data_IF_252703421260
#
_entry.id   IF_252703421260
#
_cell.length_a   1.000
_cell.length_b   1.000
_cell.length_c   1.000
_cell.angle_alpha   90.00
_cell.angle_beta   90.00
_cell.angle_gamma   90.00
#
_symmetry.space_group_name_H-M   'P 1'
#
loop_
_entity.id
_entity.type
_entity.pdbx_description
1 polymer ?
#
# COMPACT_ATOMS: atom_id res chain seq x y z
N UNK A 1 60.37 45.94 -35.86
CA UNK A 1 60.60 45.03 -34.64
C UNK A 1 59.76 45.37 -33.96
N UNK A 2 58.34 44.82 -33.40
CA UNK A 2 57.55 44.61 -32.54
C UNK A 2 57.27 45.96 -31.50
N UNK A 3 55.90 46.23 -31.87
CA UNK A 3 54.91 45.41 -31.35
C UNK A 3 53.77 46.19 -31.93
N UNK A 4 52.47 45.27 -32.29
CA UNK A 4 50.98 46.06 -32.30
C UNK A 4 50.10 44.74 -32.01
N UNK A 5 49.95 44.96 -30.59
CA UNK A 5 48.85 43.57 -30.17
C UNK A 5 47.22 43.93 -30.81
N UNK A 6 46.90 43.07 -31.42
CA UNK A 6 45.82 42.19 -32.22
C UNK A 6 45.27 41.41 -30.55
N UNK A 7 43.85 42.51 -30.76
CA UNK A 7 42.92 42.05 -29.82
C UNK A 7 41.56 42.17 -30.39
N UNK A 8 41.06 41.03 -30.85
CA UNK A 8 39.80 40.40 -31.35
C UNK A 8 38.65 40.55 -30.27
N UNK A 9 37.39 40.77 -30.52
CA UNK A 9 36.54 40.53 -30.06
C UNK A 9 36.05 39.06 -29.94
N UNK A 10 36.20 39.00 -28.66
CA UNK A 10 35.04 37.01 -28.27
C UNK A 10 34.28 37.46 -28.28
N UNK A 11 33.29 36.62 -29.43
CA UNK A 11 31.89 36.84 -29.95
C UNK A 11 31.93 35.54 -28.78
N UNK A 12 30.74 36.54 -27.21
CA UNK A 12 30.39 34.78 -26.56
C UNK A 12 29.10 34.58 -27.26
N UNK A 13 28.96 33.51 -28.43
CA UNK A 13 28.02 32.60 -28.26
C UNK A 13 26.95 32.44 -26.98
N UNK A 14 26.68 33.32 -26.26
CA UNK A 14 24.96 32.58 -25.78
C UNK A 14 24.42 32.24 -26.56
N UNK A 15 24.55 30.54 -26.20
CA UNK A 15 23.97 29.54 -26.73
C UNK A 15 22.05 29.96 -26.00
N UNK A 16 21.74 31.07 -26.61
CA UNK A 16 19.66 30.64 -26.07
C UNK A 16 19.83 29.37 -26.28
N UNK A 17 20.14 28.36 -25.35
CA UNK A 17 19.37 27.11 -25.04
C UNK A 17 18.22 26.96 -24.72
N UNK A 18 17.55 27.79 -26.09
CA UNK A 18 15.75 27.59 -26.00
C UNK A 18 16.13 25.56 -25.92
N UNK A 19 15.72 24.91 -25.06
CA UNK A 19 15.45 23.64 -25.43
C UNK A 19 13.99 23.66 -26.05
N UNK A 20 14.14 22.73 -27.05
CA UNK A 20 13.59 22.58 -27.74
C UNK A 20 11.65 21.88 -26.98
N UNK A 21 10.74 22.44 -27.01
CA UNK A 21 9.54 22.35 -26.97
C UNK A 21 9.39 20.31 -25.76
N UNK A 22 9.14 20.42 -24.72
CA UNK A 22 9.13 18.61 -24.18
C UNK A 22 7.49 18.48 -25.29
N UNK A 23 7.37 17.35 -26.11
CA UNK A 23 5.80 16.85 -26.59
C UNK A 23 5.19 16.56 -26.07
N UNK A 24 5.59 16.27 -24.92
CA UNK A 24 4.58 15.14 -23.86
C UNK A 24 3.81 16.70 -22.48
N UNK A 25 4.38 17.63 -22.63
CA UNK A 25 4.36 18.72 -21.82
C UNK A 25 4.13 19.74 -22.28
N UNK A 26 2.80 20.53 -22.66
CA UNK A 26 2.86 21.31 -23.73
C UNK A 26 3.10 23.04 -23.04
N UNK A 27 3.18 22.92 -22.09
CA UNK A 27 3.98 24.05 -20.76
C UNK A 27 5.39 24.05 -21.40
N UNK A 28 5.39 25.53 -21.09
CA UNK A 28 7.30 25.93 -20.83
C UNK A 28 7.78 25.09 -19.97
N UNK A 29 7.39 24.65 -18.89
CA UNK A 29 7.61 24.28 -17.56
C UNK A 29 8.02 22.53 -18.22
N UNK A 30 7.92 22.18 -18.90
CA UNK A 30 8.44 20.65 -19.34
C UNK A 30 8.18 19.57 -18.61
N UNK A 31 8.29 18.64 -18.60
CA UNK A 31 8.96 17.62 -17.61
C UNK A 31 9.47 17.67 -15.74
N UNK A 32 8.64 18.47 -15.28
CA UNK A 32 8.89 19.03 -14.30
C UNK A 32 7.23 18.94 -13.47
N UNK A 33 7.29 18.99 -11.99
CA UNK A 33 5.85 18.79 -11.24
C UNK A 33 4.64 20.39 -11.73
N UNK A 34 5.64 21.28 -11.64
CA UNK A 34 5.15 22.54 -12.37
C UNK A 34 4.38 22.47 -14.08
N UNK A 35 4.59 21.04 -14.76
CA UNK A 35 4.34 20.95 -15.55
C UNK A 35 3.14 19.74 -15.76
N UNK A 36 3.43 18.79 -14.44
CA UNK A 36 2.22 18.32 -14.37
C UNK A 36 0.99 19.21 -14.13
N UNK A 37 1.86 19.96 -12.78
CA UNK A 37 0.34 21.00 -12.66
C UNK A 37 -0.41 21.89 -13.55
N UNK A 38 0.26 22.58 -14.80
CA UNK A 38 -0.28 22.69 -15.41
C UNK A 38 -1.26 21.92 -16.69
N UNK A 39 -0.88 20.76 -16.68
CA UNK A 39 -1.47 19.52 -17.44
C UNK A 39 -3.00 19.42 -16.92
N UNK A 40 -3.05 19.06 -15.15
CA UNK A 40 -3.81 19.41 -14.55
C UNK A 40 -4.32 20.48 -14.34
N UNK A 41 -4.53 21.68 -15.00
CA UNK A 41 -5.19 22.93 -14.69
C UNK A 41 -5.89 23.17 -16.15
N UNK A 42 -5.72 21.91 -17.29
CA UNK A 42 -6.28 22.49 -18.19
C UNK A 42 -7.59 22.13 -18.31
N UNK A 43 -8.57 22.43 -19.12
CA UNK A 43 -9.84 21.94 -19.29
C UNK A 43 -10.07 20.25 -20.07
N UNK A 44 -9.32 20.12 -20.46
CA UNK A 44 -9.00 19.06 -21.23
C UNK A 44 -8.74 17.75 -20.67
N UNK A 45 -7.91 17.85 -19.58
CA UNK A 45 -7.43 16.66 -18.86
C UNK A 45 -8.60 16.27 -17.86
N UNK A 46 -9.38 15.33 -18.05
CA UNK A 46 -10.32 14.97 -17.79
C UNK A 46 -10.38 13.35 -17.04
N UNK A 47 -9.15 12.91 -18.06
CA UNK A 47 -8.94 11.50 -17.88
C UNK A 47 -7.64 11.13 -16.58
N UNK A 48 -7.97 11.05 -15.10
CA UNK A 48 -6.22 11.20 -14.54
C UNK A 48 -6.84 10.02 -13.80
N UNK A 49 -5.87 8.83 -14.07
CA UNK A 49 -5.56 8.01 -12.77
C UNK A 49 -4.50 7.86 -12.26
N UNK A 50 -5.22 6.87 -10.69
CA UNK A 50 -4.04 7.05 -9.84
C UNK A 50 -3.54 6.11 -9.60
N UNK A 51 -2.20 5.59 -9.43
CA UNK A 51 -2.01 4.33 -8.69
C UNK A 51 -1.23 4.64 -7.42
N UNK A 52 -1.77 3.82 -6.59
CA UNK A 52 -1.70 4.19 -4.71
C UNK A 52 -1.34 3.09 -4.47
N UNK A 53 0.31 3.56 -3.45
CA UNK A 53 0.70 2.14 -2.51
C UNK A 53 0.11 2.83 -0.98
N UNK A 54 1.17 2.36 -0.20
CA UNK A 54 0.73 2.21 1.75
C UNK A 54 1.15 3.29 1.64
N UNK A 55 2.46 4.02 0.80
CA UNK A 55 2.77 5.48 1.37
C UNK A 55 2.01 6.38 1.38
N UNK A 56 0.97 6.35 0.51
CA UNK A 56 -0.02 7.48 0.62
C UNK A 56 -0.81 7.48 2.27
N UNK A 57 -0.90 6.26 3.01
CA UNK A 57 -1.33 6.09 3.87
C UNK A 57 -0.56 6.42 5.57
N UNK A 58 1.10 6.49 5.59
CA UNK A 58 1.90 6.79 6.00
C UNK A 58 1.74 8.10 7.39
N UNK A 59 1.11 9.26 6.51
CA UNK A 59 0.30 10.27 7.68
C UNK A 59 -0.79 10.39 7.67
N UNK A 60 -2.13 8.87 7.45
CA UNK A 60 -2.95 8.83 8.44
C UNK A 60 -2.95 9.42 9.72
N UNK A 61 -4.01 9.79 10.35
CA UNK A 61 -4.24 10.15 12.00
C UNK A 61 -4.94 8.67 12.66
N UNK A 62 -4.74 8.09 13.50
CA UNK A 62 -3.22 7.86 13.77
C UNK A 62 -2.51 6.92 12.47
N UNK A 63 -0.99 7.49 12.61
CA UNK A 63 -0.39 6.88 11.34
C UNK A 63 -0.52 5.25 10.94
N UNK A 64 -0.86 4.95 9.94
CA UNK A 64 -0.48 3.59 8.97
C UNK A 64 0.68 3.19 8.87
N UNK A 65 1.33 2.43 9.77
CA UNK A 65 2.67 2.16 9.55
C UNK A 65 2.48 1.30 8.06
N UNK A 66 3.61 1.73 6.90
CA UNK A 66 3.33 0.70 5.92
C UNK A 66 3.59 -0.94 6.32
N UNK A 67 3.95 -1.42 5.17
CA UNK A 67 4.22 -3.10 5.13
C UNK A 67 5.77 -3.51 5.43
N UNK A 68 6.83 -2.84 4.15
CA UNK A 68 8.26 -2.56 4.18
C UNK A 68 9.44 -1.83 4.81
N UNK A 69 8.62 -0.71 4.96
CA UNK A 69 9.65 0.43 5.57
C UNK A 69 10.92 -0.45 6.50
N UNK A 70 12.09 -0.54 7.06
CA UNK A 70 12.52 -0.48 7.90
C UNK A 70 12.52 0.05 9.22
N UNK A 71 12.55 -0.77 10.22
CA UNK A 71 12.35 -0.61 11.67
C UNK A 71 10.84 -0.18 11.82
N UNK A 72 9.80 0.53 10.80
CA UNK A 72 9.18 0.96 11.25
C UNK A 72 7.67 0.03 10.76
N UNK A 73 7.54 -0.42 9.31
CA UNK A 73 6.77 -1.15 8.79
C UNK A 73 6.70 -2.46 9.38
N UNK A 74 5.47 -3.14 9.31
CA UNK A 74 4.48 -3.69 9.70
C UNK A 74 5.62 -5.20 9.74
N UNK A 75 6.23 -4.99 8.82
CA UNK A 75 7.12 -6.75 8.61
C UNK A 75 8.14 -6.88 9.90
N UNK A 76 8.82 -5.34 10.17
CA UNK A 76 9.77 -5.30 11.32
C UNK A 76 9.56 -5.90 12.32
N UNK A 77 8.31 -5.83 12.71
CA UNK A 77 7.33 -5.54 14.25
C UNK A 77 6.81 -7.02 14.12
N UNK A 78 6.60 -8.16 13.15
CA UNK A 78 6.41 -9.40 13.16
C UNK A 78 7.35 -10.59 13.52
N UNK A 79 8.64 -10.46 14.48
CA UNK A 79 9.40 -11.33 14.68
C UNK A 79 8.86 -12.05 15.79
N UNK A 80 8.34 -11.80 16.39
CA UNK A 80 7.54 -12.52 17.80
C UNK A 80 6.36 -13.34 17.37
N UNK A 81 6.22 -13.59 15.91
CA UNK A 81 5.17 -14.81 15.68
C UNK A 81 6.22 -15.55 14.81
N UNK A 82 7.33 -16.20 15.24
CA UNK A 82 8.64 -16.94 14.50
C UNK A 82 7.53 -17.36 13.18
N UNK A 83 7.58 -16.44 12.01
CA UNK A 83 7.24 -16.87 10.64
C UNK A 83 8.61 -16.88 10.40
N UNK A 84 8.10 -17.92 9.38
CA UNK A 84 9.33 -18.25 8.21
C UNK A 84 10.33 -17.10 7.05
N UNK A 85 9.05 -16.52 6.69
CA UNK A 85 9.50 -14.85 6.25
C UNK A 85 8.40 -14.45 6.84
N UNK A 86 8.50 -12.63 6.89
CA UNK A 86 7.67 -11.65 7.24
C UNK A 86 6.48 -12.03 6.72
N UNK A 87 6.22 -12.12 5.29
CA UNK A 87 5.12 -12.22 4.42
C UNK A 87 4.52 -13.15 4.76
N UNK A 88 4.47 -14.32 5.07
CA UNK A 88 3.95 -15.67 5.26
C UNK A 88 2.48 -15.57 6.23
N UNK A 89 2.47 -14.47 6.82
CA UNK A 89 1.29 -13.87 7.68
C UNK A 89 0.29 -13.93 6.15
N UNK A 90 0.72 -13.40 5.38
CA UNK A 90 -0.65 -12.76 4.14
C UNK A 90 -0.24 -13.85 3.20
N UNK A 91 0.52 -15.13 3.43
CA UNK A 91 0.24 -16.22 2.28
C UNK A 91 -0.82 -17.15 2.67
N UNK A 92 -1.75 -17.54 1.55
CA UNK A 92 -3.00 -18.44 1.77
C UNK A 92 -2.88 -19.39 2.29
N UNK A 93 -1.07 -20.15 1.94
CA UNK A 93 -1.18 -21.51 2.07
C UNK A 93 -0.68 -21.60 3.59
N UNK A 94 -0.37 -20.54 4.20
CA UNK A 94 0.31 -20.51 5.36
C UNK A 94 -0.79 -20.20 6.30
N UNK A 95 -1.66 -19.46 6.29
CA UNK A 95 -2.78 -18.67 6.46
C UNK A 95 -3.78 -20.10 7.00
N UNK A 96 -3.83 -21.12 5.64
CA UNK A 96 -4.66 -22.44 5.84
C UNK A 96 -4.08 -23.21 7.41
N UNK A 97 -2.93 -23.25 7.31
CA UNK A 97 -2.30 -23.98 8.43
C UNK A 97 -2.02 -23.08 9.21
N UNK A 98 -1.68 -22.26 9.70
CA UNK A 98 -1.62 -21.54 10.74
C UNK A 98 -2.21 -20.21 11.07
N UNK A 99 -3.73 -19.94 10.87
CA UNK A 99 -4.41 -18.96 10.83
C UNK A 99 -4.61 -17.97 11.66
N UNK A 100 -3.73 -18.32 13.32
CA UNK A 100 -4.04 -17.65 14.59
C UNK A 100 -2.78 -16.53 14.00
N UNK A 101 -1.88 -16.22 13.99
CA UNK A 101 -0.94 -14.96 13.87
C UNK A 101 -1.40 -13.92 13.27
N UNK A 102 -2.65 -14.58 12.13
CA UNK A 102 -3.24 -13.34 11.22
C UNK A 102 -4.53 -12.57 12.10
N UNK A 103 -4.89 -13.75 12.69
CA UNK A 103 -6.31 -12.84 13.74
C UNK A 103 -5.84 -12.69 14.47
N UNK A 104 -4.71 -12.73 15.51
CA UNK A 104 -3.74 -11.69 16.65
C UNK A 104 -3.71 -10.33 15.98
N UNK A 105 -3.18 -10.51 14.83
CA UNK A 105 -2.46 -9.19 13.99
C UNK A 105 -4.21 -8.64 13.77
N UNK A 106 -4.90 -8.77 13.30
CA UNK A 106 -5.75 -8.56 12.18
C UNK A 106 -6.89 -7.63 13.25
N UNK A 107 -6.86 -7.79 14.58
CA UNK A 107 -7.34 -6.88 15.59
C UNK A 107 -6.88 -5.49 15.38
N UNK A 108 -5.45 -5.39 15.12
CA UNK A 108 -5.14 -4.09 15.06
C UNK A 108 -5.18 -3.44 13.69
N UNK A 109 -5.51 -3.92 12.78
CA UNK A 109 -5.69 -3.69 11.09
C UNK A 109 -7.40 -3.08 10.75
N UNK A 110 -7.90 -3.58 11.71
CA UNK A 110 -9.34 -3.43 11.66
C UNK A 110 -10.25 -1.92 11.08
N UNK A 111 -10.70 -1.44 10.25
CA UNK A 111 -11.29 -0.43 10.12
C UNK A 111 -12.32 0.34 11.20
N UNK A 112 -11.81 1.82 11.63
CA UNK A 112 -12.66 2.47 12.51
C UNK A 112 -12.18 3.46 12.94
N UNK A 113 -10.85 3.83 12.76
CA UNK A 113 -10.34 4.91 13.78
C UNK A 113 -9.31 5.67 13.19
N UNK A 114 -8.98 5.56 11.82
CA UNK A 114 -7.74 6.29 11.26
C UNK A 114 -9.07 7.32 10.13
N UNK A 115 -8.08 8.69 10.39
CA UNK A 115 -8.36 9.69 9.39
C UNK A 115 -7.55 9.45 8.49
N UNK A 116 -8.13 9.97 6.89
CA UNK A 116 -7.30 9.69 6.02
C UNK A 116 -6.17 11.18 5.78
N UNK A 117 -5.04 10.97 5.27
CA UNK A 117 -3.90 11.52 4.80
C UNK A 117 -4.41 12.63 3.74
N UNK A 118 -3.56 13.59 3.87
CA UNK A 118 -3.75 14.80 2.39
C UNK A 118 -3.70 14.16 0.97
N UNK A 119 -2.92 13.35 0.93
CA UNK A 119 -2.74 12.49 -0.36
C UNK A 119 -4.63 11.90 -1.01
N UNK A 120 -5.64 11.44 0.23
CA UNK A 120 -6.32 11.12 -0.27
C UNK A 120 -7.50 12.18 -0.26
N UNK A 121 -7.54 13.20 0.41
CA UNK A 121 -8.38 14.48 -0.06
C UNK A 121 -8.00 14.80 -1.42
N UNK A 122 -6.59 14.46 -2.19
CA UNK A 122 -6.35 14.91 -3.55
C UNK A 122 -7.32 14.15 -4.24
N UNK A 123 -6.85 12.82 -4.26
CA UNK A 123 -8.34 11.94 -4.54
C UNK A 123 -9.29 12.66 -4.61
N UNK A 124 -10.25 13.13 -3.97
CA UNK A 124 -11.39 13.37 -3.55
C UNK A 124 -11.48 14.91 -4.54
N UNK A 125 -10.57 15.77 -4.19
CA UNK A 125 -10.34 17.04 -5.16
C UNK A 125 -10.17 16.70 -6.68
N UNK A 126 -9.79 16.02 -7.16
CA UNK A 126 -9.58 15.36 -8.30
C UNK A 126 -11.49 14.66 -9.01
N UNK A 127 -11.56 14.16 -7.93
CA UNK A 127 -13.11 13.24 -8.24
C UNK A 127 -14.16 15.01 -8.72
N UNK A 128 -13.97 16.19 -7.63
CA UNK A 128 -14.79 17.30 -7.14
C UNK A 128 -14.47 18.15 -8.66
N UNK A 129 -13.47 18.25 -9.28
CA UNK A 129 -12.98 19.04 -10.20
C UNK A 129 -13.18 17.95 -11.67
N UNK A 130 -13.79 17.26 -11.46
CA UNK A 130 -14.80 16.02 -12.75
C UNK A 130 -13.19 15.74 -13.59
N UNK A 131 -12.36 15.15 -12.98
CA UNK A 131 -10.80 15.20 -13.33
C UNK A 131 -10.54 13.79 -13.14
N UNK A 132 -11.20 12.82 -12.03
CA UNK A 132 -10.89 11.64 -11.51
C UNK A 132 -11.28 10.41 -12.71
N UNK A 133 -10.80 9.78 -12.99
CA UNK A 133 -11.33 8.42 -14.01
C UNK A 133 -11.16 7.72 -12.97
N UNK A 134 -10.38 7.12 -12.24
CA UNK A 134 -9.57 6.23 -11.76
C UNK A 134 -8.87 6.08 -10.71
N UNK A 135 -8.70 5.03 -9.18
CA UNK A 135 -8.03 5.07 -8.14
C UNK A 135 -8.31 3.09 -8.70
N UNK A 136 -6.70 3.47 -8.61
CA UNK A 136 -5.88 1.33 -8.33
C UNK A 136 -5.29 1.88 -6.93
N UNK A 137 -6.17 1.17 -6.01
CA UNK A 137 -4.86 1.06 -4.97
C UNK A 137 -4.50 -0.29 -4.37
N UNK A 138 -3.18 -0.21 -3.59
CA UNK A 138 -2.54 -0.96 -3.23
C UNK A 138 -3.03 -1.64 -1.80
N UNK A 139 -3.31 -0.65 -1.39
CA UNK A 139 -4.48 -0.35 0.25
C UNK A 139 -5.68 -1.33 0.50
N UNK A 140 -5.57 -1.64 1.59
CA UNK A 140 -6.66 -2.43 2.06
C UNK A 140 -7.27 -1.84 3.37
N UNK A 141 -6.75 -0.44 3.38
CA UNK A 141 -7.24 0.24 4.63
C UNK A 141 -8.61 1.12 4.57
N UNK A 142 -9.17 1.44 3.14
CA UNK A 142 -10.18 1.80 2.44
C UNK A 142 -10.46 3.22 2.43
N UNK A 143 -8.90 3.71 3.15
CA UNK A 143 -9.16 5.42 3.31
C UNK A 143 -9.37 6.34 2.48
N UNK A 144 -9.21 5.98 1.04
CA UNK A 144 -10.00 6.49 -0.68
C UNK A 144 -11.38 6.15 -0.11
N UNK A 145 -12.32 5.70 0.38
CA UNK A 145 -13.68 5.76 0.45
C UNK A 145 -13.90 6.76 1.55
N UNK A 146 -13.48 6.56 2.52
CA UNK A 146 -13.77 7.51 3.53
C UNK A 146 -13.24 8.59 3.79
N UNK A 147 -12.71 9.17 2.22
CA UNK A 147 -11.81 10.76 2.11
C UNK A 147 -13.10 11.00 1.49
N UNK A 148 -14.28 9.87 0.52
CA UNK A 148 -15.60 10.57 -0.17
C UNK A 148 -15.04 10.49 -1.93
N UNK A 149 -13.93 9.34 -2.32
CA UNK A 149 -13.73 9.00 -3.25
C UNK A 149 -15.12 7.84 -3.56
N UNK A 150 -15.90 8.36 -4.69
CA UNK A 150 -16.84 6.95 -5.19
C UNK A 150 -16.78 5.70 -4.96
N UNK A 151 -16.98 4.42 -4.99
CA UNK A 151 -17.15 3.05 -4.79
C UNK A 151 -16.58 2.97 -5.90
N UNK A 152 -17.26 3.41 -7.17
CA UNK A 152 -17.02 3.22 -8.67
C UNK A 152 -15.79 4.14 -9.10
N UNK A 153 -15.03 4.60 -8.86
CA UNK A 153 -13.97 5.03 -8.89
C UNK A 153 -12.86 4.30 -8.33
N UNK A 154 -13.10 3.34 -7.23
CA UNK A 154 -12.05 2.64 -6.78
C UNK A 154 -11.56 1.50 -7.28
N UNK A 155 -11.01 1.04 -7.37
CA UNK A 155 -10.42 -0.24 -7.71
C UNK A 155 -9.12 -1.21 -6.58
N UNK A 156 -9.41 -1.37 -5.51
CA UNK A 156 -8.60 -2.02 -4.17
C UNK A 156 -8.33 -2.90 -4.99
N UNK A 157 -6.88 -2.92 -5.49
CA UNK A 157 -6.17 -4.47 -6.36
C UNK A 157 -5.87 -5.58 -5.38
N UNK A 158 -5.62 -4.92 -4.07
CA UNK A 158 -5.19 -6.30 -3.25
C UNK A 158 -6.67 -6.37 -1.67
N UNK A 159 -7.89 -6.05 -2.40
CA UNK A 159 -9.28 -6.31 -1.63
C UNK A 159 -9.39 -5.49 -0.23
N UNK A 160 -10.14 -5.83 0.62
CA UNK A 160 -10.25 -5.00 1.67
C UNK A 160 -10.89 -5.71 2.64
N UNK A 161 -10.87 -4.52 3.84
CA UNK A 161 -11.58 -5.24 5.28
C UNK A 161 -12.88 -5.37 5.14
N UNK A 162 -13.14 -4.35 3.83
CA UNK A 162 -15.06 -3.92 4.22
C UNK A 162 -16.09 -5.29 4.46
N UNK A 163 -15.21 -6.43 4.01
CA UNK A 163 -16.34 -7.99 3.74
C UNK A 163 -15.34 -8.71 4.54
N UNK A 164 -16.44 -10.22 4.44
CA UNK A 164 -15.18 -11.11 4.77
C UNK A 164 -16.27 -12.48 4.64
N UNK A 165 -14.89 -13.63 3.77
CA UNK A 165 -15.91 -14.30 3.15
C UNK A 165 -15.59 -15.41 3.26
N UNK A 166 -15.87 -16.91 3.49
CA UNK A 166 -15.30 -18.14 3.83
C UNK A 166 -14.50 -18.71 2.28
N UNK A 167 -13.75 -19.23 2.54
CA UNK A 167 -12.29 -19.32 1.63
C UNK A 167 -12.63 -20.83 0.49
N UNK A 168 -13.92 -21.63 1.37
CA UNK A 168 -14.60 -22.87 0.53
C UNK A 168 -15.48 -22.92 -0.30
N UNK A 169 -16.51 -22.03 0.83
CA UNK A 169 -17.91 -21.72 0.09
C UNK A 169 -18.30 -20.82 -0.61
N UNK A 170 -17.08 -19.96 -0.49
CA UNK A 170 -17.74 -18.38 -0.76
C UNK A 170 -18.87 -18.00 -0.16
N UNK A 171 -19.37 -18.09 1.26
CA UNK A 171 -19.61 -17.32 1.55
C UNK A 171 -19.89 -16.66 2.54
N UNK A 172 -20.49 -15.15 2.22
CA UNK A 172 -20.25 -13.83 2.69
C UNK A 172 -20.80 -13.61 4.19
N UNK A 173 -19.95 -13.93 5.29
CA UNK A 173 -20.15 -13.67 6.48
C UNK A 173 -20.74 -11.77 6.88
N UNK A 174 -21.54 -11.95 8.26
CA UNK A 174 -21.88 -10.76 8.41
C UNK A 174 -20.76 -10.10 9.45
N UNK A 175 -20.69 -8.63 9.19
CA UNK A 175 -19.35 -7.94 9.48
C UNK A 175 -19.31 -7.55 11.26
N UNK A 176 -20.47 -7.48 11.83
CA UNK A 176 -20.31 -7.45 13.10
C UNK A 176 -20.02 -8.96 13.79
N UNK A 177 -20.33 -9.89 12.61
CA UNK A 177 -20.16 -11.37 13.57
C UNK A 177 -18.57 -11.69 13.29
N UNK A 178 -17.84 -11.40 12.51
CA UNK A 178 -16.18 -11.57 12.03
C UNK A 178 -16.17 -10.10 12.89
N UNK A 179 -16.07 -9.00 13.04
CA UNK A 179 -15.25 -8.33 13.92
C UNK A 179 -15.32 -8.43 15.32
N UNK A 180 -16.50 -9.06 15.98
CA UNK A 180 -16.09 -9.41 17.35
C UNK A 180 -15.49 -10.80 17.55
N UNK A 181 -14.99 -11.63 16.46
CA UNK A 181 -13.98 -12.53 16.87
C UNK A 181 -12.40 -12.17 16.35
N UNK A 182 -13.09 -11.09 15.27
CA UNK A 182 -10.98 -10.41 14.96
C UNK A 182 -11.17 -9.79 16.66
N UNK A 183 -11.56 -9.42 17.25
CA UNK A 183 -11.57 -8.44 18.25
C UNK A 183 -10.75 -9.59 19.20
N UNK A 184 -11.32 -10.63 20.06
CA UNK A 184 -11.64 -12.00 20.70
C UNK A 184 -9.87 -12.30 20.10
N UNK A 185 -9.21 -12.19 18.69
CA UNK A 185 -8.35 -12.79 18.40
C UNK A 185 -8.71 -14.20 17.68
N UNK A 186 -10.14 -14.39 17.68
CA UNK A 186 -10.62 -16.28 17.16
C UNK A 186 -10.38 -16.09 16.38
N UNK A 187 -10.09 -17.77 15.87
CA UNK A 187 -10.14 -17.91 14.50
C UNK A 187 -11.10 -18.37 13.61
N UNK A 188 -11.44 -17.24 12.72
CA UNK A 188 -13.03 -17.25 12.16
C UNK A 188 -13.34 -18.44 11.04
N UNK A 189 -14.43 -19.24 11.45
CA UNK A 189 -14.40 -20.40 10.38
C UNK A 189 -16.14 -20.11 10.27
N UNK A 190 -16.02 -20.50 9.26
CA UNK A 190 -17.79 -20.56 8.48
C UNK A 190 -18.66 -20.91 9.35
N UNK A 191 -20.04 -19.90 9.35
CA UNK A 191 -20.89 -20.81 10.30
C UNK A 191 -21.97 -21.39 9.67
N UNK A 192 -21.72 -21.60 8.19
CA UNK A 192 -22.17 -22.51 7.62
C UNK A 192 -22.67 -23.99 7.49
N UNK A 193 -23.90 -24.72 8.27
CA UNK A 193 -23.68 -26.41 8.52
C UNK A 193 -23.17 -26.89 7.43
N UNK A 194 -22.94 -27.24 6.35
CA UNK A 194 -22.67 -27.69 5.56
C UNK A 194 -21.26 -27.39 4.70
N UNK A 195 -20.89 -26.11 5.12
CA UNK A 195 -19.32 -25.98 4.67
C UNK A 195 -18.69 -26.98 6.18
N UNK A 196 -17.43 -27.90 5.17
CA UNK A 196 -16.87 -28.61 5.51
C UNK A 196 -15.34 -27.98 5.77
N UNK A 197 -14.67 -27.80 6.46
CA UNK A 197 -13.21 -27.36 6.60
C UNK A 197 -12.17 -28.49 6.99
N UNK A 198 -10.90 -28.46 6.10
CA UNK A 198 -9.75 -29.37 6.46
C UNK A 198 -9.28 -28.81 7.78
N UNK A 199 -10.37 -29.45 8.88
CA UNK A 199 -9.30 -29.46 10.56
C UNK A 199 -9.74 -31.28 10.98
N UNK A 200 -7.81 -31.67 10.76
CA UNK A 200 -8.45 -33.45 11.09
C UNK A 200 -8.82 -33.32 12.58
N UNK A 201 -9.88 -34.34 12.96
CA UNK A 201 -10.51 -34.25 14.20
C UNK A 201 -11.64 -33.36 14.44
N UNK A 202 -12.24 -32.22 13.97
CA UNK A 202 -13.18 -31.95 14.05
C UNK A 202 -14.04 -31.83 12.97
N UNK A 203 -15.50 -31.61 13.20
CA UNK A 203 -16.55 -30.94 12.16
C UNK A 203 -16.18 -29.44 12.23
N UNK A 204 -15.48 -28.90 11.76
CA UNK A 204 -15.72 -27.44 11.79
C UNK A 204 -15.60 -27.02 10.53
N UNK A 205 -16.55 -25.73 9.99
CA UNK A 205 -16.76 -25.24 8.85
C UNK A 205 -14.82 -24.62 8.30
N UNK A 206 -14.98 -24.20 7.29
CA UNK A 206 -13.65 -23.59 6.78
C UNK A 206 -13.32 -22.22 7.35
N UNK A 207 -12.12 -21.57 7.20
CA UNK A 207 -11.78 -20.99 7.24
C UNK A 207 -12.46 -19.28 6.84
N UNK A 208 -12.43 -18.71 7.31
CA UNK A 208 -13.27 -17.32 6.93
C UNK A 208 -12.20 -16.09 7.05
N UNK A 209 -12.15 -15.27 6.13
CA UNK A 209 -10.93 -14.15 6.01
C UNK A 209 -11.89 -13.19 5.25
N UNK A 210 -11.10 -11.27 6.06
CA UNK A 210 -11.12 -10.40 5.13
C UNK A 210 -11.27 -10.76 3.29
N UNK A 211 -11.82 -10.07 2.98
CA UNK A 211 -11.64 -10.12 1.26
C UNK A 211 -10.34 -8.99 0.88
N UNK A 212 -9.51 -8.98 1.84
CA UNK A 212 -7.96 -8.88 1.03
C UNK A 212 -7.40 -10.43 0.46
N UNK A 213 -6.40 -9.35 -0.23
CA UNK A 213 -5.73 -10.74 -1.08
C UNK A 213 -4.91 -10.96 -0.55
N UNK A 214 -4.60 -12.24 -0.15
CA UNK A 214 -3.36 -12.77 0.20
C UNK A 214 -2.43 -13.05 -0.68
N UNK A 215 -0.95 -13.40 -0.55
CA UNK A 215 0.01 -13.96 -1.77
C UNK A 215 -0.72 -15.53 -2.17
N UNK A 216 -0.24 -15.81 -3.26
CA UNK A 216 -0.69 -17.10 -3.52
C UNK A 216 -2.57 -17.06 -4.16
N UNK A 217 -3.18 -15.94 -4.20
CA UNK A 217 -4.51 -15.33 -4.77
C UNK A 217 -4.60 -14.67 -5.39
N UNK A 218 -5.76 -14.80 -6.57
CA UNK A 218 -5.73 -13.76 -7.43
C UNK A 218 -6.35 -12.60 -7.44
N UNK A 219 -6.25 -11.66 -8.07
CA UNK A 219 -6.58 -10.69 -7.95
C UNK A 219 -8.49 -10.30 -8.11
N UNK A 220 -9.06 -9.37 -7.46
CA UNK A 220 -10.14 -9.17 -7.94
C UNK A 220 -10.68 -8.53 -9.38
N UNK A 221 -11.53 -9.43 -10.10
CA UNK A 221 -11.93 -9.63 -11.61
C UNK A 221 -12.05 -8.25 -11.47
N UNK A 222 -12.74 -7.32 -10.74
CA UNK A 222 -12.85 -5.92 -10.97
C UNK A 222 -11.41 -5.20 -11.27
N UNK A 223 -10.43 -5.20 -10.62
CA UNK A 223 -8.76 -5.69 -11.07
C UNK A 223 -9.11 -5.02 -12.83
N UNK A 224 -8.84 -6.37 -12.96
CA UNK A 224 -8.31 -6.55 -14.68
C UNK A 224 -9.72 -6.23 -15.61
N UNK A 225 -11.40 -6.32 -15.27
CA UNK A 225 -11.67 -5.08 -15.94
C UNK A 225 -11.72 -3.80 -16.01
N UNK A 226 -11.04 -3.25 -14.70
CA UNK A 226 -11.11 -1.88 -15.18
C UNK A 226 -9.55 -1.53 -15.75
N UNK A 227 -8.84 -2.40 -16.29
CA UNK A 227 -7.47 -2.04 -16.59
C UNK A 227 -7.29 -1.05 -17.98
N UNK A 228 -8.81 -1.13 -19.07
CA UNK A 228 -8.86 -0.76 -20.27
C UNK A 228 -9.19 0.73 -19.82
N UNK A 229 -9.46 0.94 -18.42
CA UNK A 229 -9.36 2.69 -18.21
C UNK A 229 -7.89 3.51 -18.35
N UNK A 230 -7.17 2.38 -18.43
CA UNK A 230 -5.68 2.86 -18.19
C UNK A 230 -5.33 4.12 -19.72
N UNK A 231 -5.84 2.86 -20.96
CA UNK A 231 -5.66 3.27 -22.67
C UNK A 231 -6.45 4.69 -22.58
N UNK A 232 -7.27 5.32 -21.64
CA UNK A 232 -7.99 6.00 -21.64
C UNK A 232 -7.70 7.82 -21.12
N UNK A 233 -6.23 7.71 -20.09
CA UNK A 233 -5.60 8.28 -19.25
C UNK A 233 -5.12 9.54 -20.05
N UNK A 234 -5.16 10.73 -19.83
CA UNK A 234 -4.60 12.05 -19.95
C UNK A 234 -3.03 11.93 -19.37
N UNK A 235 -3.19 11.60 -18.31
CA UNK A 235 -2.35 11.55 -16.76
C UNK A 235 -2.40 10.49 -15.93
N UNK A 236 -1.32 9.91 -15.57
CA UNK A 236 -1.01 8.86 -14.76
C UNK A 236 -0.33 9.64 -13.68
N UNK A 237 -0.55 8.89 -12.28
CA UNK A 237 -0.21 9.54 -10.93
C UNK A 237 -0.16 8.19 -10.04
N UNK A 238 1.31 8.39 -10.04
CA UNK A 238 1.98 7.43 -8.86
C UNK A 238 2.34 7.74 -7.69
N UNK A 239 1.69 7.21 -6.82
CA UNK A 239 2.47 8.29 -5.32
C UNK A 239 2.25 6.97 -4.40
N UNK A 240 3.34 6.67 -3.88
CA UNK A 240 3.35 5.94 -2.46
C UNK A 240 3.96 4.59 -2.47
N UNK A 241 4.18 3.90 -3.83
CA UNK A 241 4.42 2.41 -3.65
C UNK A 241 5.53 1.98 -4.15
N UNK A 242 6.10 0.94 -3.58
CA UNK A 242 7.38 0.43 -4.55
C UNK A 242 7.85 -0.70 -5.77
N UNK A 243 6.13 -0.26 -6.52
CA UNK A 243 6.43 -1.01 -7.52
C UNK A 243 6.08 -2.54 -7.56
N UNK A 244 7.04 -2.94 -6.22
CA UNK A 244 7.31 -4.40 -6.40
C UNK A 244 6.05 -5.91 -6.66
N UNK A 245 5.06 -5.30 -6.52
CA UNK A 245 4.11 -6.67 -6.31
C UNK A 245 3.75 -6.70 -7.78
N UNK A 246 3.22 -7.40 -8.86
CA UNK A 246 2.80 -7.66 -9.84
C UNK A 246 1.44 -8.67 -9.69
N UNK A 247 0.33 -7.87 -10.65
CA UNK A 247 0.21 -7.38 -11.46
C UNK A 247 0.32 -5.95 -11.54
N UNK A 248 -0.18 -5.42 -10.40
CA UNK A 248 -0.04 -3.48 -9.89
C UNK A 248 1.17 -3.23 -10.54
N UNK A 249 2.25 -3.27 -10.63
CA UNK A 249 3.56 -2.70 -10.88
C UNK A 249 3.42 -2.53 -12.12
N UNK A 250 3.09 -3.51 -13.41
CA UNK A 250 2.83 -3.36 -14.67
C UNK A 250 1.74 -2.07 -15.13
N UNK A 251 0.92 -2.17 -14.47
CA UNK A 251 0.32 -0.77 -14.79
C UNK A 251 0.78 0.53 -15.49
N UNK A 252 2.10 0.95 -14.85
CA UNK A 252 2.38 1.64 -15.08
C UNK A 252 2.83 2.29 -16.58
N UNK A 253 2.83 0.91 -17.12
CA UNK A 253 2.80 0.24 -18.96
C UNK A 253 1.83 0.73 -19.61
N UNK A 254 0.62 0.56 -19.04
CA UNK A 254 -0.31 -0.27 -19.39
C UNK A 254 -1.62 1.65 -19.60
N UNK A 255 -1.15 2.65 -19.83
CA UNK A 255 -1.21 3.81 -20.65
C UNK A 255 -0.96 4.00 -21.77
N UNK A 256 -1.50 4.90 -22.26
CA UNK A 256 -0.83 5.33 -24.43
C UNK A 256 0.54 5.86 -24.03
N UNK A 257 1.29 4.79 -24.87
CA UNK A 257 2.24 5.65 -25.30
C UNK A 257 2.63 5.97 -26.32
N UNK A 258 3.35 6.78 -26.84
CA UNK A 258 4.13 8.06 -25.74
C UNK A 258 3.70 8.60 -25.37
N UNK A 259 2.58 9.07 -25.70
CA UNK A 259 1.39 10.73 -25.13
C UNK A 259 0.75 11.19 -23.94
N UNK A 260 0.52 9.06 -23.07
CA UNK A 260 0.15 10.29 -21.94
C UNK A 260 1.62 10.16 -20.82
N UNK A 261 1.58 11.45 -20.50
CA UNK A 261 2.75 11.80 -19.11
C UNK A 261 2.17 11.14 -17.83
N UNK A 262 3.62 10.89 -17.02
CA UNK A 262 3.10 10.09 -15.88
C UNK A 262 4.26 10.83 -14.80
N UNK A 263 3.44 10.50 -13.70
CA UNK A 263 4.13 11.80 -12.64
C UNK A 263 4.63 10.32 -11.51
N UNK A 264 6.04 10.12 -10.34
CA UNK A 264 5.71 9.55 -9.46
C UNK A 264 6.22 10.45 -8.49
N UNK A 265 5.21 10.29 -7.36
CA UNK A 265 5.42 11.18 -6.17
C UNK A 265 5.98 10.19 -4.95
N UNK A 266 6.88 10.17 -4.82
CA UNK A 266 7.28 8.75 -3.57
C UNK A 266 8.95 9.05 -3.25
N UNK A 267 8.99 8.13 -2.03
CA UNK A 267 10.29 8.62 -1.14
C UNK A 267 11.72 8.74 -2.36
N UNK A 268 12.10 7.48 -3.62
CA UNK A 268 12.61 6.57 -4.06
C UNK A 268 12.00 6.42 -5.70
N UNK A 269 12.97 6.62 -6.40
CA UNK A 269 12.63 5.72 -8.09
C UNK A 269 12.00 4.61 -8.12
N UNK A 270 11.17 4.27 -8.47
CA UNK A 270 11.17 3.03 -8.85
C UNK A 270 10.14 2.51 -10.05
N UNK A 271 10.16 1.27 -10.24
CA UNK A 271 9.77 0.89 -11.45
C UNK A 271 10.24 1.73 -13.06
N UNK A 272 11.86 1.85 -12.70
CA UNK A 272 12.45 2.61 -13.84
C UNK A 272 12.70 1.29 -15.26
N UNK A 273 12.85 1.77 -16.17
CA UNK A 273 13.32 0.92 -17.35
C UNK A 273 14.31 0.02 -17.03
N UNK A 274 14.20 -1.67 -17.48
CA UNK A 274 15.04 -2.46 -16.57
C UNK A 274 16.44 -1.95 -17.61
N UNK A 275 17.55 -1.40 -16.64
CA UNK A 275 19.13 -1.20 -17.00
C UNK A 275 19.50 -2.55 -17.48
N UNK A 276 20.46 -2.56 -18.58
CA UNK A 276 21.28 -3.89 -18.57
C UNK A 276 21.97 -4.03 -17.41
N UNK A 277 22.07 -3.49 -16.75
CA UNK A 277 22.84 -3.96 -15.45
C UNK A 277 23.36 -5.30 -14.44
N UNK A 278 22.46 -6.43 -15.93
CA UNK A 278 22.72 -7.98 -15.18
C UNK A 278 23.50 -8.27 -16.40
N UNK A 279 24.26 -7.68 -17.69
CA UNK A 279 25.16 -8.57 -18.38
C UNK A 279 25.71 -8.00 -19.03
N UNK A 280 27.29 -8.20 -18.56
CA UNK A 280 28.41 -7.41 -18.99
C UNK A 280 28.59 -8.42 -20.31
N UNK A 281 28.17 -8.07 -21.59
CA UNK A 281 28.53 -8.68 -22.37
C UNK A 281 28.08 -7.56 -24.03
N UNK A 282 29.46 -6.98 -24.28
CA UNK A 282 30.03 -7.47 -25.22
C UNK A 282 29.23 -5.70 -26.44
N UNK A 283 29.96 -4.47 -26.52
CA UNK A 283 29.56 -3.39 -27.43
C UNK A 283 28.45 -3.71 -28.56
N UNK A 284 27.31 -3.51 -28.52
CA UNK A 284 26.75 -2.54 -29.95
C UNK A 284 25.82 -1.62 -29.27
N UNK A 285 25.46 -0.72 -30.24
CA UNK A 285 25.30 0.84 -29.51
C UNK A 285 23.65 0.80 -29.26
N UNK A 286 23.17 1.51 -28.42
CA UNK A 286 21.94 2.15 -28.20
C UNK A 286 20.71 1.58 -29.06
N UNK A 287 20.20 0.64 -28.67
CA UNK A 287 18.93 0.05 -29.97
C UNK A 287 18.62 -1.41 -28.05
N UNK A 288 19.23 -1.27 -27.17
CA UNK A 288 18.54 -1.93 -26.18
C UNK A 288 18.21 -1.81 -24.74
N UNK A 289 17.56 -0.86 -24.84
CA UNK A 289 16.11 -0.33 -24.10
C UNK A 289 14.99 -1.59 -24.02
N UNK A 290 14.47 -1.95 -23.33
CA UNK A 290 13.43 -2.23 -23.16
C UNK A 290 12.44 -1.13 -22.90
N UNK A 291 11.45 -0.53 -23.47
CA UNK A 291 10.33 0.08 -23.57
C UNK A 291 9.45 0.39 -22.44
N UNK A 292 9.91 -0.56 -20.84
CA UNK A 292 8.70 -0.95 -20.28
C UNK A 292 9.53 0.04 -18.71
N UNK A 293 8.74 0.64 -18.20
CA UNK A 293 8.81 1.27 -17.28
C UNK A 293 9.11 2.38 -17.46
N UNK A 294 9.45 3.73 -15.73
CA UNK A 294 9.75 5.06 -15.81
C UNK A 294 11.08 5.00 -16.71
N UNK A 295 11.30 6.28 -17.18
CA UNK A 295 11.78 6.90 -18.39
C UNK A 295 12.69 8.33 -17.40
N UNK A 296 12.95 8.37 -15.74
CA UNK A 296 12.79 10.04 -15.85
C UNK A 296 13.88 10.26 -16.22
N UNK A 297 15.30 10.22 -17.00
CA UNK A 297 16.53 10.38 -17.18
C UNK A 297 16.57 11.26 -19.12
N UNK A 298 14.74 10.56 -19.68
CA UNK A 298 14.95 10.67 -21.11
C UNK A 298 15.60 9.94 -21.88
N UNK A 299 15.79 8.90 -21.63
CA UNK A 299 17.27 8.22 -21.80
C UNK A 299 16.47 7.22 -23.56
N UNK A 300 14.81 7.03 -23.58
CA UNK A 300 14.57 6.77 -24.57
C UNK A 300 14.15 7.37 -25.78
N UNK A 301 13.61 8.75 -25.20
CA UNK A 301 13.32 9.66 -25.77
C UNK A 301 14.66 11.39 -26.39
N UNK A 302 16.01 11.17 -26.13
CA UNK A 302 16.48 11.81 -26.95
C UNK A 302 17.14 12.61 -25.63
N UNK A 303 17.20 12.18 -23.97
CA UNK A 303 18.12 13.02 -23.14
C UNK A 303 17.04 13.93 -22.53
N UNK A 304 17.70 14.59 -21.42
CA UNK A 304 17.68 15.09 -19.82
C UNK A 304 16.21 15.83 -20.39
N UNK A 305 15.24 15.95 -19.86
CA UNK A 305 14.05 17.01 -20.08
C UNK A 305 12.93 16.50 -21.20
N UNK A 306 13.45 15.67 -22.22
CA UNK A 306 12.88 15.06 -23.29
C UNK A 306 11.86 13.64 -22.84
N UNK A 307 11.47 13.42 -21.55
CA UNK A 307 10.82 12.31 -21.03
C UNK A 307 8.70 13.11 -21.24
N UNK A 308 8.20 11.93 -20.99
CA UNK A 308 6.79 11.86 -20.29
C UNK A 308 6.66 11.86 -19.04
N UNK A 309 7.75 11.39 -18.31
CA UNK A 309 8.00 11.10 -17.00
C UNK A 309 8.61 11.74 -16.00
N UNK A 310 8.07 12.46 -14.74
CA UNK A 310 8.54 13.21 -13.98
C UNK A 310 8.72 12.42 -12.52
N UNK A 311 9.55 12.41 -11.64
CA UNK A 311 9.72 12.45 -10.61
C UNK A 311 9.42 13.03 -9.62
N UNK A 312 9.20 13.33 -8.03
CA UNK A 312 9.08 14.24 -7.59
C UNK A 312 9.38 13.24 -6.15
N UNK A 313 10.60 13.64 -5.70
CA UNK A 313 11.28 12.74 -4.41
C UNK A 313 11.11 13.41 -2.82
N UNK A 314 9.84 12.57 -2.50
CA UNK A 314 9.42 12.94 -1.31
C UNK A 314 8.26 11.92 -0.68
N UNK A 315 7.69 12.54 0.69
CA UNK A 315 6.08 12.11 0.72
C UNK A 315 5.52 12.38 0.24
N UNK A 316 3.92 11.58 -0.20
CA UNK A 316 2.99 11.99 -0.69
C UNK A 316 2.27 13.01 -0.43
N UNK A 317 1.90 13.50 0.51
CA UNK A 317 1.33 14.58 1.08
C UNK A 317 2.15 15.93 0.93
N UNK A 318 3.43 15.91 1.06
CA UNK A 318 4.26 16.75 0.66
C UNK A 318 4.40 17.26 -1.08
N UNK A 319 4.48 16.31 -2.23
CA UNK A 319 4.28 16.41 -3.27
C UNK A 319 2.89 17.08 -3.50
N UNK A 320 1.71 16.51 -2.78
CA UNK A 320 0.16 16.71 -3.29
C UNK A 320 0.33 18.09 -3.17
N UNK A 321 0.42 18.84 -1.88
CA UNK A 321 0.89 20.30 -0.94
C UNK A 321 1.04 20.96 -2.30
N UNK A 322 2.87 20.35 -2.68
CA UNK A 322 3.13 21.42 -3.96
C UNK A 322 2.46 21.32 -5.15
N UNK A 323 1.75 20.25 -5.64
CA UNK A 323 1.55 19.51 -7.01
C UNK A 323 0.22 21.23 -6.97
N UNK A 324 -0.39 20.68 -5.72
CA UNK A 324 -1.70 21.50 -5.59
C UNK A 324 -1.87 23.27 -5.80
N UNK A 325 -0.84 23.64 -4.77
CA UNK A 325 -0.35 25.34 -5.30
C UNK A 325 0.54 25.50 -6.79
N UNK A 326 1.15 24.59 -7.20
CA UNK A 326 1.37 25.00 -8.39
C UNK A 326 0.41 24.94 -9.28
N UNK A 327 -0.74 24.30 -9.06
CA UNK A 327 -1.88 24.11 -9.96
C UNK A 327 -2.43 25.59 -9.49
N UNK A 328 -2.53 26.31 -8.51
CA UNK A 328 -3.48 27.63 -7.76
C UNK A 328 -3.81 27.56 -6.39
N UNK A 329 -4.29 29.03 -5.62
CA UNK A 329 -4.88 29.02 -4.74
C UNK A 329 -6.45 27.85 -4.07
N UNK A 330 -6.96 28.26 -5.63
CA UNK A 330 -8.05 27.92 -5.15
C UNK A 330 -8.26 25.98 -4.94
N UNK A 331 -7.60 25.54 -5.59
CA UNK A 331 -7.27 24.63 -5.58
C UNK A 331 -6.58 23.79 -4.07
N UNK A 332 -5.82 24.37 -3.33
CA UNK A 332 -5.37 24.60 -2.26
C UNK A 332 -6.26 25.13 -1.14
N UNK A 333 -7.30 25.86 -1.34
CA UNK A 333 -8.46 25.91 -0.82
C UNK A 333 -9.32 25.30 -0.29
N UNK A 334 -9.43 24.40 -1.83
CA UNK A 334 -10.38 23.42 -2.07
C UNK A 334 -10.37 22.21 -1.34
N UNK A 335 -9.17 21.39 -1.48
CA UNK A 335 -8.07 20.47 -0.76
C UNK A 335 -8.44 20.67 0.98
N UNK A 336 -7.92 21.75 0.86
CA UNK A 336 -7.98 22.36 2.68
C UNK A 336 -9.25 21.96 3.14
N UNK A 337 -10.54 22.38 2.36
CA UNK A 337 -12.03 22.20 2.97
C UNK A 337 -12.49 21.21 2.56
N UNK A 338 -12.15 20.23 1.74
CA UNK A 338 -12.61 18.82 1.87
C UNK A 338 -11.74 17.78 2.65
N UNK A 339 -10.23 18.21 3.30
CA UNK A 339 -9.78 17.65 4.59
C UNK A 339 -10.67 17.65 5.76
N UNK A 340 -11.02 19.65 6.26
CA UNK A 340 -11.70 19.99 7.35
C UNK A 340 -12.97 19.62 7.27
N UNK A 341 -13.80 19.53 6.20
CA UNK A 341 -15.08 18.58 6.14
C UNK A 341 -15.18 17.02 6.39
N UNK A 342 -14.12 16.58 5.75
CA UNK A 342 -14.09 14.84 6.15
C UNK A 342 -13.79 14.70 7.47
N UNK A 343 -13.00 14.89 8.24
CA UNK A 343 -12.58 15.34 9.79
C UNK A 343 -13.71 16.13 10.77
N UNK A 344 -14.30 16.61 10.42
CA UNK A 344 -15.65 17.12 10.68
C UNK A 344 -17.05 15.83 10.93
N UNK A 345 -17.07 15.38 9.48
CA UNK A 345 -17.81 14.68 9.42
C UNK A 345 -17.81 12.72 10.31
N UNK A 346 -16.18 12.71 10.33
CA UNK A 346 -15.69 10.99 11.24
C UNK A 346 -15.63 11.57 12.37
N UNK A 347 -15.23 13.26 13.16
CA UNK A 347 -15.60 13.46 14.66
C UNK A 347 -16.86 13.42 15.04
N UNK A 348 -18.08 14.13 13.88
CA UNK A 348 -19.34 13.67 14.21
C UNK A 348 -20.03 12.08 14.56
N UNK A 349 -19.60 11.31 13.84
CA UNK A 349 -19.93 9.98 13.49
C UNK A 349 -19.25 9.34 15.15
N UNK A 350 -18.22 9.46 15.37
CA UNK A 350 -17.75 8.87 16.81
C UNK A 350 -18.31 8.99 17.84
N UNK A 351 -18.29 10.78 17.78
CA UNK A 351 -19.88 11.13 18.85
C UNK A 351 -20.92 10.17 18.67
N UNK A 352 -21.62 10.09 17.94
CA UNK A 352 -22.71 9.25 17.81
C UNK A 352 -22.53 7.94 18.16
N UNK A 353 -21.81 7.55 17.62
CA UNK A 353 -21.57 6.18 18.12
C UNK A 353 -21.58 5.81 19.57
N UNK A 354 -20.41 6.69 20.38
CA UNK A 354 -20.36 6.73 21.70
C UNK A 354 -21.25 7.05 22.20
N UNK A 355 -22.46 8.20 22.15
CA UNK A 355 -23.61 7.78 22.54
C UNK A 355 -24.62 6.74 22.47
N UNK A 356 -24.45 6.39 21.32
CA UNK A 356 -25.52 5.20 20.85
C UNK A 356 -25.33 3.69 21.60
N UNK A 357 -24.11 3.61 22.48
CA UNK A 357 -23.32 2.63 23.40
C UNK A 357 -23.65 2.87 24.68
N UNK A 358 -24.20 3.92 25.27
CA UNK A 358 -24.05 4.65 26.21
C UNK A 358 -25.37 4.57 26.67
N UNK A 359 -26.34 4.69 25.74
CA UNK A 359 -28.25 4.16 26.25
C UNK A 359 -28.42 2.83 25.68
N UNK A 360 -27.34 2.11 25.26
CA UNK A 360 -27.81 0.51 25.34
C UNK A 360 -27.45 -0.18 26.32
N UNK A 361 -26.71 0.17 27.32
CA UNK A 361 -26.02 -0.27 28.72
C UNK A 361 -26.99 0.29 29.79
N UNK A 362 -28.18 0.41 30.07
CA UNK A 362 -29.16 0.25 31.28
C UNK A 362 -29.61 -1.20 31.98
N UNK A 363 -29.47 -2.06 31.35
CA UNK A 363 -29.03 -3.50 32.30
C UNK A 363 -27.97 -4.54 32.19
N UNK A 364 -27.61 -4.20 33.42
CA UNK A 364 -26.39 -5.66 33.62
C UNK A 364 -25.33 -4.69 34.20
N UNK A 365 -25.07 -4.65 35.72
CA UNK A 365 -24.20 -3.84 36.38
C UNK A 365 -22.89 -5.10 35.79
N UNK A 366 -21.41 -4.31 35.19
CA UNK A 366 -20.15 -4.69 35.83
C UNK A 366 -19.35 -3.77 35.23
N UNK A 367 -18.96 -3.10 36.16
CA UNK A 367 -18.04 -1.61 35.68
C UNK A 367 -16.45 -2.25 35.27
N UNK A 368 -16.24 -1.58 33.55
CA UNK A 368 -14.98 -1.30 33.36
C UNK A 368 -14.68 0.04 32.57
N UNK A 369 -14.43 0.68 33.12
CA UNK A 369 -14.13 1.94 32.55
C UNK A 369 -12.53 2.22 31.42
N UNK A 370 -13.31 2.53 30.52
CA UNK A 370 -11.98 2.66 29.23
C UNK A 370 -11.10 3.55 29.58
N UNK A 371 -10.14 4.48 29.92
CA UNK A 371 -8.93 5.54 29.81
C UNK A 371 -9.07 6.24 28.66
N UNK A 372 -8.79 7.30 28.56
CA UNK A 372 -8.99 8.12 27.37
C UNK A 372 -7.21 8.12 27.06
N UNK A 373 -7.23 8.05 25.26
CA UNK A 373 -6.29 8.68 24.60
C UNK A 373 -5.00 9.19 24.63
N UNK A 374 -4.26 8.75 25.89
CA UNK A 374 -2.49 9.46 25.54
C UNK A 374 -1.69 8.07 25.05
N UNK A 375 -2.35 7.00 24.96
CA UNK A 375 -1.91 5.52 25.06
C UNK A 375 -1.35 4.81 23.97
N UNK A 376 -1.57 5.42 22.43
CA UNK A 376 -1.39 5.12 21.13
C UNK A 376 -0.03 4.74 20.79
N UNK A 377 0.94 4.99 21.54
CA UNK A 377 2.20 4.20 20.85
C UNK A 377 2.74 3.63 22.11
N UNK A 378 2.00 3.90 22.89
CA UNK A 378 2.34 2.95 23.92
C UNK A 378 1.86 1.20 23.96
N UNK A 379 0.38 1.01 22.85
CA UNK A 379 0.22 -0.04 22.46
C UNK A 379 0.76 -0.83 21.79
N UNK A 380 1.33 -0.12 21.08
CA UNK A 380 2.21 -1.07 20.21
C UNK A 380 3.58 -1.24 20.97
N UNK A 381 4.08 -0.67 21.31
CA UNK A 381 4.87 -1.11 22.97
C UNK A 381 4.15 -2.25 23.72
N UNK A 382 2.67 -2.44 24.27
CA UNK A 382 2.17 -2.78 24.86
C UNK A 382 2.22 -4.54 23.87
N UNK A 383 1.73 -3.73 22.61
CA UNK A 383 2.19 -4.89 21.16
C UNK A 383 3.13 -5.98 21.56
N UNK A 384 4.65 -5.11 21.79
CA UNK A 384 5.46 -5.73 21.86
C UNK A 384 6.21 -6.50 23.32
N UNK A 385 5.68 -5.86 24.26
CA UNK A 385 5.47 -6.35 25.49
C UNK A 385 4.62 -7.85 25.85
N UNK A 386 3.35 -7.83 25.25
CA UNK A 386 2.53 -8.68 25.40
C UNK A 386 2.79 -10.51 24.57
N UNK A 387 3.34 -9.99 23.10
CA UNK A 387 4.15 -10.58 21.90
C UNK A 387 5.20 -11.08 23.10
N UNK A 388 6.28 -10.74 23.51
CA UNK A 388 7.08 -11.03 24.84
C UNK A 388 7.05 -11.96 25.63
N UNK A 389 5.68 -11.59 26.30
CA UNK A 389 5.11 -12.24 27.35
C UNK A 389 4.25 -13.58 27.10
N UNK A 390 3.90 -13.65 26.16
CA UNK A 390 3.06 -14.81 25.67
C UNK A 390 3.77 -15.77 24.96
N UNK A 391 5.46 -15.74 24.14
CA UNK A 391 5.82 -16.55 23.86
C UNK A 391 6.85 -17.17 24.89
N UNK A 392 6.91 -16.53 25.70
CA UNK A 392 7.55 -16.89 27.17
C UNK A 392 6.82 -18.55 28.06
N UNK A 393 5.28 -17.91 27.82
CA UNK A 393 4.11 -19.07 28.34
C UNK A 393 4.44 -19.94 27.58
N UNK A 394 4.36 -20.49 26.22
CA UNK A 394 4.64 -21.56 25.22
C UNK A 394 5.59 -21.97 25.16
N UNK A 395 7.17 -21.66 26.14
CA UNK A 395 8.19 -22.52 26.09
C UNK A 395 8.43 -23.65 27.34
N UNK A 396 7.75 -23.52 28.35
CA UNK A 396 7.72 -24.27 29.55
C UNK A 396 7.28 -25.78 29.12
N UNK A 397 8.39 -26.65 29.11
CA UNK A 397 7.79 -27.72 29.36
C UNK A 397 7.16 -28.75 29.99
N UNK A 398 5.75 -29.28 29.97
CA UNK A 398 5.35 -30.03 30.99
C UNK A 398 6.14 -31.25 31.20
N UNK A 399 6.37 -31.35 32.23
CA UNK A 399 6.44 -32.70 32.88
C UNK A 399 5.91 -33.77 32.89
N UNK A 400 6.14 -34.96 32.09
CA UNK A 400 5.29 -35.88 32.64
C UNK A 400 6.38 -37.08 32.97
N UNK A 401 6.45 -37.27 34.27
CA UNK A 401 7.43 -38.82 35.10
C UNK A 401 6.11 -39.46 34.80
N UNK A 402 6.47 -40.97 34.44
CA UNK A 402 5.99 -42.09 34.95
C UNK A 402 6.67 -43.33 34.07
N UNK A 403 7.68 -44.02 34.99
CA UNK A 403 7.89 -45.35 34.99
C UNK A 403 7.63 -46.87 34.32
N UNK A 404 8.13 -47.64 34.07
CA UNK A 404 7.92 -48.97 33.64
C UNK A 404 9.14 -49.95 33.23
N UNK A 405 10.20 -50.32 34.29
CA UNK A 405 10.67 -51.91 33.93
C UNK A 405 10.70 -52.73 33.24
N UNK A 406 11.97 -53.36 33.02
CA UNK A 406 12.12 -55.00 32.41
C UNK A 406 12.66 -55.15 31.43
N UNK A 407 13.69 -55.83 31.27
CA UNK A 407 14.23 -56.75 29.97
C UNK A 407 15.68 -57.13 29.42
N UNK A 408 15.76 -57.83 30.43
CA UNK A 408 17.23 -58.46 30.65
C UNK A 408 18.29 -59.09 29.02
N UNK A 409 19.36 -59.25 29.19
CA UNK A 409 20.06 -60.24 28.18
C UNK A 409 20.69 -59.77 26.89
N UNK A 410 21.87 -60.19 27.18
CA UNK A 410 22.85 -59.75 25.74
C UNK A 410 24.31 -59.96 25.63
N UNK A 411 25.27 -60.71 26.35
CA UNK A 411 26.39 -60.54 26.60
C UNK A 411 27.35 -61.05 24.94
N UNK A 412 28.05 -60.03 24.30
CA UNK A 412 29.57 -60.72 24.17
C UNK A 412 29.93 -60.03 23.00
N UNK A 413 31.04 -59.29 23.07
CA UNK A 413 32.30 -59.09 22.33
C UNK A 413 32.40 -59.44 20.93
N UNK A 414 32.71 -58.48 20.20
CA UNK A 414 34.18 -58.39 19.64
C UNK A 414 34.57 -57.49 18.37
N UNK A 415 35.96 -56.40 18.52
CA UNK A 415 36.41 -56.68 17.88
C UNK A 415 36.60 -55.31 16.49
N UNK A 416 37.45 -54.40 16.73
CA UNK A 416 38.59 -53.70 15.48
C UNK A 416 37.57 -53.01 14.14
N UNK A 417 38.07 -51.93 14.33
CA UNK A 417 38.49 -51.31 12.91
C UNK A 417 38.15 -51.43 11.71
N UNK A 418 36.97 -50.40 11.32
CA UNK A 418 37.48 -49.30 10.34
C UNK A 418 36.30 -48.13 10.43
#
# INVERSE_FOLDING_TARGET
MSDASDARPTSSFFSNDTAAPNPFFPSPHGATLAGVAALLAQPTTRNVVVLAGAGISTSASPPIPDFRSPGIGLYSNLAAYNLPYAEAIFDIGYFQRHPQPFFTLAKHLYPGNFKPALAHYFLALLQARGKLKRVFTQNVDTLERIAGVEADRVVEAHGSFATSTCIACKHRVDDDWIRARVERGEVARCPRAKCVGKKRGAEAGALVKPDIVFFGESLPSRFFRCIPDLQSADLLIVMGTSLQVQPFASLIDAVPSPTCPRVLINLERVGELASSDGYSGGGMGSRMYNETGFDFDGLTYGGKGKTRDVFYEGKADDGVAELVKLVGEEWEEELRRLKEEGYAKLDKGKKKESAATSEGQKDGKEKLANPTIKDDTSKLDELARDLETKAKLDATPKDDAQDATDGKEGRSKAKHSS
#
